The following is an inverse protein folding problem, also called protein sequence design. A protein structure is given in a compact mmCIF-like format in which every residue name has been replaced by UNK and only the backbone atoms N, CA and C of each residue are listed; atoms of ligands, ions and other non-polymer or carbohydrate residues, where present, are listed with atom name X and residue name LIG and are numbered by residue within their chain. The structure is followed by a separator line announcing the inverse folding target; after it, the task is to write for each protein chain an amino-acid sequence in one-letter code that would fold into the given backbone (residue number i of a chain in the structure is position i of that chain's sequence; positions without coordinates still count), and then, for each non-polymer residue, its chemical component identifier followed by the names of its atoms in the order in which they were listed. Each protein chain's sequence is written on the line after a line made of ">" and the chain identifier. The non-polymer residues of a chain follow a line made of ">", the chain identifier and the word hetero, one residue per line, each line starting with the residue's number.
data_IF_872968849647
#
_entry.id   IF_872968849647
#
_cell.length_a   1.000
_cell.length_b   1.000
_cell.length_c   1.000
_cell.angle_alpha   90.00
_cell.angle_beta   90.00
_cell.angle_gamma   90.00
#
_symmetry.space_group_name_H-M   'P 1'
#
loop_
_entity.id
_entity.type
_entity.pdbx_description
1 polymer ?
#
# COMPACT_ATOMS: atom_id res chain seq x y z
N UNK A 1 -8.07 -23.48 10.76
CA UNK A 1 -8.25 -24.76 10.20
C UNK A 1 -7.40 -24.76 8.25
N UNK A 2 -6.63 -24.23 8.32
CA UNK A 2 -5.50 -24.68 7.52
C UNK A 2 -6.04 -25.36 6.08
N UNK A 3 -7.45 -24.54 5.38
CA UNK A 3 -7.60 -24.65 4.63
C UNK A 3 -6.91 -24.07 3.00
N UNK A 4 -6.79 -24.46 1.92
CA UNK A 4 -6.29 -24.28 0.96
C UNK A 4 -6.94 -24.67 -0.15
N UNK A 5 -6.90 -22.77 -0.45
CA UNK A 5 -7.12 -23.07 -2.13
C UNK A 5 -6.42 -23.46 -3.23
N UNK A 6 -6.60 -24.36 -4.04
CA UNK A 6 -6.07 -24.68 -4.78
C UNK A 6 -6.41 -24.26 -6.45
N UNK A 7 -7.29 -23.24 -6.58
CA UNK A 7 -8.14 -22.65 -7.90
C UNK A 7 -7.06 -22.09 -8.19
N UNK A 8 -6.85 -22.19 -9.95
CA UNK A 8 -5.96 -20.74 -10.17
C UNK A 8 -6.65 -19.20 -10.11
N UNK A 9 -8.13 -19.13 -9.95
CA UNK A 9 -8.37 -18.49 -10.00
C UNK A 9 -10.10 -18.65 -8.94
N UNK A 10 -10.67 -17.43 -8.07
CA UNK A 10 -11.58 -17.10 -7.69
C UNK A 10 -12.30 -15.80 -8.16
N UNK A 11 -13.37 -16.04 -9.11
CA UNK A 11 -14.38 -14.66 -9.41
C UNK A 11 -15.86 -14.80 -9.00
N UNK A 12 -16.23 -13.35 -8.52
CA UNK A 12 -17.27 -13.58 -8.24
C UNK A 12 -17.66 -14.13 -7.15
N UNK A 13 -16.70 -14.15 -5.97
CA UNK A 13 -16.75 -15.31 -4.99
C UNK A 13 -17.47 -14.28 -3.81
N UNK A 14 -17.79 -14.58 -2.55
CA UNK A 14 -18.41 -14.14 -1.78
C UNK A 14 -17.62 -14.75 -0.75
N UNK A 15 -17.31 -14.46 0.62
CA UNK A 15 -16.45 -15.10 1.62
C UNK A 15 -17.49 -13.63 3.00
N UNK A 16 -18.16 -12.68 2.33
CA UNK A 16 -18.92 -12.13 3.77
C UNK A 16 -19.16 -12.79 5.07
N UNK A 17 -18.32 -12.17 6.24
CA UNK A 17 -18.16 -12.67 7.68
C UNK A 17 -17.69 -14.27 7.63
N UNK A 18 -17.01 -14.66 6.22
CA UNK A 18 -16.56 -16.18 6.81
C UNK A 18 -15.57 -16.01 7.69
N UNK A 19 -15.48 -17.06 8.41
CA UNK A 19 -14.71 -17.40 9.31
C UNK A 19 -13.77 -18.91 9.61
N UNK A 20 -12.35 -17.89 9.06
CA UNK A 20 -10.61 -19.32 8.92
C UNK A 20 -9.49 -18.68 9.18
N UNK A 21 -9.09 -19.09 10.29
CA UNK A 21 -7.41 -18.92 10.54
C UNK A 21 -6.52 -19.69 9.37
N UNK A 22 -5.60 -18.91 9.40
CA UNK A 22 -4.63 -19.78 8.48
C UNK A 22 -5.07 -20.15 7.33
N UNK A 23 -6.12 -19.49 6.12
CA UNK A 23 -6.24 -19.80 5.07
C UNK A 23 -5.30 -19.53 3.81
N UNK A 24 -5.01 -20.42 2.93
CA UNK A 24 -3.87 -20.60 2.01
C UNK A 24 -4.79 -20.03 0.76
N UNK A 25 -4.40 -19.17 0.62
CA UNK A 25 -5.04 -18.21 -1.15
C UNK A 25 -3.92 -17.67 -1.83
N UNK A 26 -2.73 -18.66 -1.28
CA UNK A 26 -1.45 -17.67 -2.00
C UNK A 26 -1.74 -18.24 -3.79
N UNK A 27 -0.92 -17.17 -4.70
CA UNK A 27 -0.83 -17.64 -6.28
C UNK A 27 -1.96 -17.05 -6.62
N UNK A 28 -2.77 -17.30 -6.34
CA UNK A 28 -4.79 -17.40 -6.66
C UNK A 28 -4.48 -15.84 -7.77
N UNK A 29 -5.47 -16.27 -8.46
CA UNK A 29 -6.10 -14.54 -8.98
C UNK A 29 -7.82 -14.10 -8.69
N UNK A 30 -8.01 -12.96 -7.50
CA UNK A 30 -8.96 -13.22 -6.77
C UNK A 30 -9.64 -11.49 -7.63
N UNK A 31 -10.66 -12.01 -8.43
CA UNK A 31 -11.32 -10.84 -8.80
C UNK A 31 -12.67 -10.60 -8.67
N UNK A 32 -12.78 -9.74 -8.17
CA UNK A 32 -14.23 -9.57 -7.41
C UNK A 32 -14.87 -10.63 -6.85
N UNK A 33 -13.95 -10.58 -5.53
CA UNK A 33 -14.28 -11.75 -4.14
C UNK A 33 -14.15 -10.47 -3.36
N UNK A 34 -15.28 -10.60 -2.25
CA UNK A 34 -15.89 -9.79 -1.20
C UNK A 34 -15.64 -10.60 0.37
N UNK A 35 -14.30 -10.23 0.59
CA UNK A 35 -13.88 -10.87 1.84
C UNK A 35 -14.54 -10.22 3.05
N UNK A 36 -15.71 -9.04 3.02
CA UNK A 36 -15.93 -8.16 3.74
C UNK A 36 -16.29 -8.55 5.11
N UNK A 37 -15.99 -8.28 6.54
CA UNK A 37 -16.43 -8.54 7.60
C UNK A 37 -16.10 -10.02 8.08
N UNK A 38 -15.04 -10.57 7.35
CA UNK A 38 -14.37 -11.85 7.28
C UNK A 38 -13.18 -11.92 8.85
N UNK A 39 -13.28 -12.81 9.13
CA UNK A 39 -12.37 -13.45 10.52
C UNK A 39 -11.02 -14.28 9.27
N UNK A 40 -9.94 -13.50 9.02
CA UNK A 40 -8.69 -14.13 8.30
C UNK A 40 -7.92 -13.81 8.89
N UNK A 41 -7.47 -14.17 10.23
CA UNK A 41 -5.86 -13.93 10.60
C UNK A 41 -5.19 -14.90 10.10
N UNK A 42 -3.65 -14.88 10.14
CA UNK A 42 -2.81 -15.60 9.85
C UNK A 42 -2.68 -16.23 8.55
N UNK A 43 -3.89 -15.41 7.14
CA UNK A 43 -3.98 -16.35 6.23
C UNK A 43 -3.01 -15.59 5.65
N UNK A 44 -3.16 -16.55 4.22
CA UNK A 44 -2.21 -16.43 3.23
C UNK A 44 -1.88 -15.86 1.67
N UNK A 45 -2.11 -14.37 1.53
CA UNK A 45 -2.17 -14.07 0.17
C UNK A 45 -0.96 -13.35 -0.61
N UNK A 46 -0.18 -14.56 -0.48
CA UNK A 46 1.07 -14.05 -1.19
C UNK A 46 1.47 -14.38 -2.53
N UNK A 47 1.62 -13.85 -3.57
CA UNK A 47 1.74 -13.88 -4.87
C UNK A 47 0.33 -13.32 -5.59
N UNK A 48 -1.09 -13.55 -5.13
CA UNK A 48 -1.95 -13.26 -5.30
C UNK A 48 -2.18 -12.05 -6.52
N UNK A 49 -2.56 -11.85 -7.63
CA UNK A 49 -3.34 -11.25 -8.58
C UNK A 49 -4.93 -10.35 -8.08
N UNK A 50 -5.05 -9.93 -7.61
CA UNK A 50 -6.32 -9.34 -6.51
C UNK A 50 -6.75 -8.00 -7.65
N UNK A 51 -8.21 -8.18 -7.62
CA UNK A 51 -8.84 -6.82 -8.43
C UNK A 51 -9.87 -6.93 -7.91
N UNK A 52 -10.41 -5.75 -8.11
CA UNK A 52 -12.05 -5.47 -7.93
C UNK A 52 -12.43 -6.08 -6.43
N UNK A 53 -11.52 -6.42 -5.52
CA UNK A 53 -12.00 -7.24 -4.37
C UNK A 53 -11.87 -6.65 -2.67
N UNK A 54 -13.01 -6.46 -2.32
CA UNK A 54 -13.11 -5.66 -0.74
C UNK A 54 -12.57 -6.63 0.18
N UNK A 55 -11.87 -5.68 1.04
CA UNK A 55 -11.39 -6.38 2.23
C UNK A 55 -11.77 -5.68 3.63
N UNK A 56 -13.19 -4.65 3.58
CA UNK A 56 -13.92 -3.74 4.30
C UNK A 56 -13.99 -4.57 5.83
N UNK A 57 -13.83 -4.00 6.80
CA UNK A 57 -13.69 -4.88 8.42
C UNK A 57 -13.54 -6.26 8.97
N UNK A 58 -12.22 -6.18 7.91
CA UNK A 58 -11.52 -8.00 7.82
C UNK A 58 -10.54 -8.09 9.60
N UNK A 59 -10.53 -9.14 9.60
CA UNK A 59 -9.70 -9.58 10.75
C UNK A 59 -8.47 -10.30 9.68
N UNK A 60 -7.16 -9.37 9.88
CA UNK A 60 -6.27 -10.18 8.65
C UNK A 60 -4.96 -9.98 9.60
N UNK A 61 -5.29 -9.88 11.22
CA UNK A 61 -4.20 -10.09 12.15
C UNK A 61 -3.10 -11.06 11.22
N UNK A 62 -1.74 -10.40 10.93
CA UNK A 62 -0.33 -11.53 10.74
C UNK A 62 -0.62 -12.23 9.84
N UNK A 63 -1.40 -11.17 8.32
CA UNK A 63 -1.76 -12.01 7.42
C UNK A 63 -1.02 -11.18 6.43
N UNK A 64 -0.23 -12.71 5.11
CA UNK A 64 0.48 -12.07 4.24
C UNK A 64 0.19 -11.65 3.41
N UNK A 65 0.43 -10.85 2.75
CA UNK A 65 0.53 -10.27 1.33
C UNK A 65 1.87 -10.01 0.58
N UNK A 66 3.06 -10.58 0.70
CA UNK A 66 3.95 -10.31 0.00
C UNK A 66 4.15 -10.89 -1.47
N UNK A 67 4.42 -9.96 -2.23
CA UNK A 67 4.29 -9.85 -3.81
C UNK A 67 3.41 -10.21 -4.36
N UNK A 68 2.18 -9.55 -3.25
CA UNK A 68 0.79 -9.38 -4.13
C UNK A 68 0.63 -8.52 -5.31
N UNK A 69 0.04 -8.58 -6.36
CA UNK A 69 -0.48 -7.41 -7.46
C UNK A 69 -1.90 -6.90 -6.80
N UNK A 70 -1.88 -5.91 -7.11
CA UNK A 70 -3.41 -5.42 -6.58
C UNK A 70 -3.98 -4.84 -8.14
N UNK A 71 -4.31 -5.22 -8.90
CA UNK A 71 -4.07 -4.96 -10.63
C UNK A 71 -5.59 -4.15 -10.94
N UNK A 72 -6.61 -3.45 -9.78
CA UNK A 72 -7.32 -2.66 -10.23
C UNK A 72 -7.54 -1.24 -10.55
N UNK A 73 -8.35 -1.02 -11.83
CA UNK A 73 -8.93 0.55 -12.03
C UNK A 73 -9.41 0.93 -11.00
N UNK A 74 -9.95 0.42 -9.90
CA UNK A 74 -10.76 1.08 -8.90
C UNK A 74 -9.92 0.72 -8.04
N UNK A 75 -10.31 1.16 -6.36
CA UNK A 75 -9.93 1.60 -5.51
C UNK A 75 -9.66 0.32 -4.75
N UNK A 76 -9.29 -0.47 -3.95
CA UNK A 76 -8.86 -2.15 -3.10
C UNK A 76 -9.27 -1.14 -1.93
N UNK A 77 -10.46 -2.00 -1.26
CA UNK A 77 -10.75 -1.01 0.37
C UNK A 77 -10.67 -2.28 1.26
N UNK A 78 -9.44 -1.48 2.09
CA UNK A 78 -9.11 -2.00 3.68
C UNK A 78 -10.30 -1.21 4.99
N UNK A 79 -10.95 -0.89 4.70
CA UNK A 79 -11.68 0.44 5.70
C UNK A 79 -12.18 -0.28 6.66
N UNK A 80 -11.87 0.17 7.60
CA UNK A 80 -11.59 -0.43 9.45
C UNK A 80 -11.19 -1.60 9.24
N UNK A 81 -10.26 -2.21 8.93
CA UNK A 81 -9.90 -3.57 8.68
C UNK A 81 -8.78 -3.66 9.79
N UNK A 82 -8.48 -4.97 10.78
CA UNK A 82 -8.02 -5.13 11.57
C UNK A 82 -6.13 -5.49 10.58
N UNK A 83 -5.23 -4.51 10.73
CA UNK A 83 -4.48 -4.77 10.11
C UNK A 83 -2.78 -4.92 10.29
N UNK A 84 -3.34 -5.67 11.45
CA UNK A 84 -2.06 -5.37 12.88
C UNK A 84 -0.97 -6.61 12.15
N UNK A 85 0.18 -6.23 12.38
CA UNK A 85 1.42 -7.09 11.79
C UNK A 85 0.99 -7.82 10.80
N UNK A 86 0.39 -7.41 9.70
CA UNK A 86 0.05 -7.65 8.62
C UNK A 86 1.44 -7.45 7.70
N UNK A 87 1.98 -8.04 6.71
CA UNK A 87 2.77 -8.06 5.95
C UNK A 87 2.48 -8.01 4.36
N UNK A 88 2.71 -6.40 3.87
CA UNK A 88 2.35 -6.26 2.84
C UNK A 88 3.67 -6.20 1.73
N UNK A 89 4.51 -6.45 1.87
CA UNK A 89 6.40 -7.11 1.28
C UNK A 89 6.50 -6.85 0.22
N UNK A 90 6.66 -5.73 -1.06
CA UNK A 90 7.22 -5.82 -2.14
C UNK A 90 5.55 -5.84 -2.90
N UNK A 91 4.63 -5.18 -2.64
CA UNK A 91 3.27 -5.24 -3.31
C UNK A 91 3.27 -4.37 -4.74
N UNK A 92 2.69 -4.77 -5.46
CA UNK A 92 2.13 -3.96 -6.85
C UNK A 92 0.92 -3.50 -6.48
N UNK A 93 1.46 -2.25 -5.85
CA UNK A 93 -0.52 -1.65 -5.20
C UNK A 93 -0.11 0.36 -6.04
N UNK A 94 -0.88 0.22 -6.64
CA UNK A 94 -1.09 1.83 -6.81
C UNK A 94 -2.42 2.36 -5.94
N UNK A 95 -3.58 1.65 -5.58
CA UNK A 95 -4.59 2.30 -5.40
C UNK A 95 -4.75 1.84 -4.09
N UNK A 96 -5.17 1.97 -3.06
CA UNK A 96 -5.88 1.45 -1.53
C UNK A 96 -6.77 2.28 -0.91
N UNK A 97 -7.29 1.66 0.03
CA UNK A 97 -8.13 2.56 1.56
C UNK A 97 -7.63 1.70 2.34
N UNK A 98 -7.03 2.63 3.10
CA UNK A 98 -6.44 2.22 4.68
C UNK A 98 -7.47 2.96 5.84
N UNK A 99 -8.62 4.00 5.33
CA UNK A 99 -9.39 4.27 6.38
C UNK A 99 -9.41 3.88 7.70
N UNK A 100 -9.65 4.17 8.59
CA UNK A 100 -9.97 3.62 9.84
C UNK A 100 -9.22 2.42 10.32
N UNK A 101 -8.72 1.82 9.80
CA UNK A 101 -7.51 0.39 9.83
C UNK A 101 -6.80 0.68 11.61
N UNK A 102 -6.51 -0.31 11.95
CA UNK A 102 -5.85 -0.99 12.95
C UNK A 102 -4.48 -1.05 12.35
N UNK A 103 -3.34 -0.51 12.26
CA UNK A 103 -1.86 -0.61 11.71
C UNK A 103 -0.72 -0.99 12.37
N UNK A 104 -1.12 -1.31 14.00
CA UNK A 104 0.35 -1.80 14.14
C UNK A 104 1.17 -2.84 14.33
N UNK A 105 2.05 -2.14 14.12
CA UNK A 105 3.45 -3.28 13.37
C UNK A 105 3.14 -3.76 11.76
N UNK A 106 2.11 -2.71 11.34
CA UNK A 106 2.32 -2.87 9.69
C UNK A 106 3.36 -2.69 8.84
N UNK A 107 3.85 -3.99 8.16
CA UNK A 107 4.77 -3.96 7.29
C UNK A 107 3.99 -3.54 5.57
N UNK A 108 4.59 -2.12 4.86
CA UNK A 108 4.25 -1.66 3.36
C UNK A 108 5.12 -1.11 2.64
N UNK A 109 5.74 -2.12 1.83
CA UNK A 109 6.93 -1.83 0.72
C UNK A 109 5.75 -2.26 -0.11
N UNK A 110 6.31 -0.38 -1.02
CA UNK A 110 5.12 -0.93 -2.79
C UNK A 110 6.59 -1.19 -3.69
N UNK A 111 6.35 -1.93 -4.74
CA UNK A 111 7.03 -2.30 -5.43
C UNK A 111 6.63 -1.27 -6.69
N UNK A 112 7.78 -0.09 -7.13
CA UNK A 112 7.15 1.12 -7.94
C UNK A 112 7.56 0.41 -9.49
N UNK A 113 8.11 -0.55 -9.68
CA UNK A 113 8.09 -1.10 -11.00
C UNK A 113 7.21 -0.28 -12.45
N UNK A 114 5.69 -0.31 -11.90
CA UNK A 114 4.91 0.27 -12.93
C UNK A 114 5.39 1.69 -13.11
N UNK A 115 5.62 2.56 -12.69
CA UNK A 115 6.54 3.81 -12.85
C UNK A 115 7.20 3.52 -14.30
N UNK A 116 7.61 2.63 -14.73
CA UNK A 116 8.01 2.40 -15.83
C UNK A 116 7.29 2.14 -17.12
N UNK A 117 7.25 2.81 -18.16
CA UNK A 117 6.41 3.21 -19.42
C UNK A 117 4.92 3.05 -18.95
N UNK A 118 4.64 3.52 -17.59
CA UNK A 118 3.33 4.48 -17.33
C UNK A 118 2.83 5.20 -18.06
N UNK A 119 1.52 5.41 -18.86
CA UNK A 119 1.50 5.86 -19.95
C UNK A 119 0.95 7.33 -19.42
N UNK A 120 0.10 7.11 -18.36
CA UNK A 120 -0.59 8.25 -17.10
C UNK A 120 0.57 8.24 -15.95
N UNK A 121 1.74 8.44 -15.81
CA UNK A 121 2.74 8.54 -15.11
C UNK A 121 2.00 9.68 -13.59
N UNK A 122 1.39 10.74 -14.19
CA UNK A 122 0.52 11.67 -13.00
C UNK A 122 -0.46 11.09 -12.32
N UNK A 123 -1.65 10.53 -12.78
CA UNK A 123 -2.69 9.73 -12.60
C UNK A 123 -1.94 8.67 -11.98
N UNK A 124 -0.85 7.70 -12.21
CA UNK A 124 -0.37 6.98 -10.96
C UNK A 124 0.40 7.40 -9.87
N UNK A 125 0.98 8.42 -9.87
CA UNK A 125 1.65 9.18 -8.65
C UNK A 125 0.46 9.64 -8.03
N UNK A 126 -0.36 10.65 -8.45
CA UNK A 126 -1.77 10.68 -8.00
C UNK A 126 -2.43 9.63 -6.90
N UNK A 127 -2.62 9.08 -7.27
CA UNK A 127 -3.44 7.59 -7.06
C UNK A 127 -2.63 6.39 -5.41
N UNK A 128 -1.08 6.48 -5.82
CA UNK A 128 0.00 6.15 -4.69
C UNK A 128 -0.73 7.47 -3.25
N UNK A 129 -0.06 8.76 -3.46
CA UNK A 129 0.05 9.76 -2.66
C UNK A 129 -1.61 9.27 -2.08
N UNK A 130 -2.77 9.63 -2.28
CA UNK A 130 -4.11 9.83 -1.99
C UNK A 130 -4.52 7.86 -1.32
N UNK A 131 -3.60 6.99 -1.90
CA UNK A 131 -3.61 5.79 -0.78
C UNK A 131 -3.08 5.85 0.20
N UNK A 132 -1.51 6.52 0.38
CA UNK A 132 -1.16 7.02 1.43
C UNK A 132 -1.91 7.90 2.56
N UNK A 133 -2.63 8.79 2.14
CA UNK A 133 -3.02 9.65 3.15
C UNK A 133 -4.20 8.91 3.41
N UNK A 134 -5.11 7.72 2.76
CA UNK A 134 -5.93 6.86 3.58
C UNK A 134 -5.37 6.41 4.71
N UNK A 135 -4.13 5.89 4.51
CA UNK A 135 -3.64 5.08 5.82
C UNK A 135 -4.08 5.94 6.93
N UNK A 136 -4.10 5.77 8.37
CA UNK A 136 -4.43 6.43 10.09
C UNK A 136 -3.60 7.20 10.27
N UNK A 137 -3.59 8.27 11.05
CA UNK A 137 -2.77 9.15 11.69
C UNK A 137 -1.34 8.76 12.64
N UNK A 138 -2.21 7.89 13.07
CA UNK A 138 -1.25 6.68 14.29
C UNK A 138 -0.05 5.81 13.48
N UNK A 139 -0.10 5.92 11.62
CA UNK A 139 0.91 5.53 10.93
C UNK A 139 2.04 6.37 10.19
N UNK A 140 2.45 7.01 10.78
CA UNK A 140 2.76 8.74 11.01
C UNK A 140 4.53 8.56 9.92
N UNK A 141 4.54 7.51 10.76
CA UNK A 141 6.57 7.04 10.18
C UNK A 141 6.21 6.19 9.33
N UNK A 142 4.91 5.12 9.20
CA UNK A 142 5.02 4.66 7.69
C UNK A 142 4.18 5.12 6.56
N UNK A 143 3.71 6.65 6.60
CA UNK A 143 3.34 7.84 5.47
C UNK A 143 4.89 8.20 5.37
N UNK A 144 6.10 8.22 6.01
CA UNK A 144 6.82 9.59 5.99
C UNK A 144 7.47 8.37 4.80
N UNK A 145 7.88 7.32 5.48
CA UNK A 145 8.53 6.45 4.77
C UNK A 145 8.00 6.02 3.15
N UNK A 146 6.94 5.90 3.25
CA UNK A 146 6.51 5.80 1.72
C UNK A 146 6.19 6.96 1.13
N UNK A 147 6.12 7.75 1.42
CA UNK A 147 6.18 9.25 0.50
C UNK A 147 7.66 9.83 0.11
N UNK A 148 8.95 8.74 0.91
CA UNK A 148 10.05 9.35 0.54
C UNK A 148 10.51 8.30 -0.27
N UNK A 149 10.09 7.27 -0.06
CA UNK A 149 10.62 6.14 -1.50
C UNK A 149 10.08 6.80 -2.25
N UNK A 150 8.86 6.87 -2.97
CA UNK A 150 8.13 7.76 -3.73
C UNK A 150 9.17 8.79 -4.50
N UNK A 151 9.81 9.30 -3.85
CA UNK A 151 10.14 10.46 -4.65
C UNK A 151 11.64 10.47 -4.85
N UNK A 152 11.84 8.89 -3.90
CA UNK A 152 13.34 8.92 -4.36
C UNK A 152 13.40 8.17 -5.77
N UNK A 153 12.11 7.54 -6.00
CA UNK A 153 12.34 6.87 -7.31
C UNK A 153 11.75 7.83 -8.45
N UNK A 154 11.35 8.63 -8.22
CA UNK A 154 10.94 9.79 -9.39
C UNK A 154 12.60 10.31 -9.43
N UNK A 155 13.07 10.58 -8.63
CA UNK A 155 14.35 10.83 -9.09
C UNK A 155 15.21 10.32 -9.53
N UNK A 156 15.63 9.05 -9.39
CA UNK A 156 16.37 7.93 -10.08
C UNK A 156 16.15 7.85 -11.42
N UNK A 157 14.30 7.49 -11.65
CA UNK A 157 13.94 7.67 -12.76
C UNK A 157 14.30 9.16 -13.79
N UNK A 158 14.61 10.03 -13.27
CA UNK A 158 14.99 11.73 -13.58
C UNK A 158 13.72 12.28 -14.32
N UNK A 159 12.48 11.73 -13.95
CA UNK A 159 11.23 12.17 -14.21
C UNK A 159 10.15 13.94 -13.17
N UNK A 160 11.17 14.15 -12.55
CA UNK A 160 11.31 14.86 -11.63
C UNK A 160 11.43 16.25 -12.61
N UNK A 161 10.46 17.17 -13.02
CA UNK A 161 11.12 18.09 -13.50
C UNK A 161 10.46 19.71 -12.58
N UNK A 162 10.39 20.48 -13.04
CA UNK A 162 9.97 21.41 -11.81
C UNK A 162 8.46 21.66 -11.47
N UNK A 163 7.82 21.46 -12.64
CA UNK A 163 6.24 21.63 -12.01
C UNK A 163 5.84 20.15 -11.64
N UNK A 164 6.43 18.78 -11.44
CA UNK A 164 6.51 17.93 -10.69
C UNK A 164 6.43 18.27 -9.20
N UNK A 165 7.56 18.73 -8.98
CA UNK A 165 8.26 19.48 -7.52
C UNK A 165 7.15 20.14 -6.98
N UNK A 166 7.09 21.05 -7.85
CA UNK A 166 5.67 21.93 -7.30
C UNK A 166 4.58 21.29 -6.94
N UNK A 167 3.87 20.71 -8.01
CA UNK A 167 2.53 19.74 -7.95
C UNK A 167 2.74 19.24 -6.76
N UNK A 168 4.01 18.22 -6.45
CA UNK A 168 4.83 17.52 -5.08
C UNK A 168 4.29 18.09 -3.76
N UNK A 169 4.76 19.42 -3.60
CA UNK A 169 4.99 20.40 -2.94
C UNK A 169 3.23 21.01 -2.45
N UNK A 170 2.61 20.98 -3.68
CA UNK A 170 0.87 21.78 -3.26
C UNK A 170 0.26 20.60 -2.73
N UNK A 171 0.36 18.99 -3.31
CA UNK A 171 -0.25 17.98 -2.80
C UNK A 171 0.10 17.39 -1.14
N UNK A 172 1.61 17.64 -1.21
CA UNK A 172 1.79 17.18 0.19
C UNK A 172 2.14 18.57 1.46
N UNK A 173 1.52 19.53 1.04
CA UNK A 173 1.42 20.51 1.74
C UNK A 173 0.47 20.51 2.79
N UNK A 174 -0.87 19.62 2.51
CA UNK A 174 -1.71 19.47 3.03
C UNK A 174 -1.90 17.78 3.97
N UNK A 175 -0.22 17.27 3.46
CA UNK A 175 -0.59 16.06 4.35
C UNK A 175 0.17 16.30 5.60
N UNK A 176 -0.47 16.02 6.84
CA UNK A 176 0.29 15.85 8.37
C UNK A 176 1.75 15.65 8.67
N UNK A 177 1.67 14.89 8.16
CA UNK A 177 3.07 13.92 8.14
C UNK A 177 4.69 14.23 7.48
N UNK A 178 3.96 15.28 6.37
CA UNK A 178 5.39 15.91 5.32
C UNK A 178 5.42 17.24 6.84
N UNK A 179 5.14 17.90 7.34
CA UNK A 179 5.22 18.77 8.63
C UNK A 179 6.49 18.26 9.14
N UNK A 180 6.93 17.00 9.11
CA UNK A 180 8.47 16.82 9.28
C UNK A 180 9.26 17.94 8.80
N UNK A 181 10.00 18.74 9.71
CA UNK A 181 10.81 19.44 9.23
C UNK A 181 12.19 18.79 8.53
N UNK A 182 12.59 17.42 8.61
CA UNK A 182 13.30 16.86 8.16
C UNK A 182 12.94 16.28 6.54
N UNK A 183 11.51 16.05 6.57
CA UNK A 183 10.60 15.79 5.64
C UNK A 183 10.95 16.58 4.43
N UNK A 184 10.17 18.35 5.12
CA UNK A 184 10.42 19.11 4.62
C UNK A 184 11.76 20.16 3.70
N UNK A 185 12.48 19.46 4.36
CA UNK A 185 14.25 20.09 4.02
C UNK A 185 14.42 19.69 3.06
N UNK A 186 14.00 18.31 2.76
CA UNK A 186 14.56 17.22 1.80
C UNK A 186 14.26 17.52 0.49
N UNK A 187 12.08 17.60 0.89
CA UNK A 187 11.74 18.02 -0.43
C UNK A 187 12.09 19.52 -0.87
N UNK A 188 12.53 20.08 0.16
CA UNK A 188 12.90 21.71 -0.33
C UNK A 188 14.36 21.93 -0.72
N UNK A 189 15.07 21.14 -0.43
CA UNK A 189 16.68 21.84 -0.73
C UNK A 189 17.30 20.83 -2.07
N UNK A 190 17.05 19.66 -2.78
CA UNK A 190 17.77 18.67 -3.48
C UNK A 190 19.26 18.38 -3.08
N UNK A 191 19.18 18.34 -1.82
CA UNK A 191 20.65 18.01 -0.76
C UNK A 191 20.22 16.22 -0.60
N UNK A 192 21.01 15.53 -1.61
CA UNK A 192 20.98 14.05 -0.92
C UNK A 192 21.42 13.65 0.19
N UNK A 193 22.22 14.38 0.51
CA UNK A 193 22.98 13.63 2.12
C UNK A 193 22.14 13.57 3.41
N UNK A 194 21.01 14.74 3.13
CA UNK A 194 20.06 14.19 4.70
C UNK A 194 18.95 13.36 4.34
N UNK A 195 18.64 12.84 2.97
CA UNK A 195 17.95 11.87 2.61
C UNK A 195 18.47 10.47 3.10
N UNK A 196 19.98 10.30 3.12
CA UNK A 196 20.79 8.94 3.11
C UNK A 196 20.78 8.67 4.73
N UNK A 197 20.76 10.30 5.42
CA UNK A 197 20.95 10.14 7.15
C UNK A 197 19.88 9.67 7.84
N UNK A 198 18.50 10.01 7.38
CA UNK A 198 17.25 9.61 7.52
C UNK A 198 17.14 8.49 7.45
N UNK A 199 17.05 7.72 6.52
CA UNK A 199 17.04 6.13 5.99
C UNK A 199 18.02 5.29 6.81
N UNK A 200 19.11 6.07 7.53
CA UNK A 200 19.94 5.08 8.16
C UNK A 200 19.60 4.93 9.50
N UNK A 201 18.82 6.34 9.92
CA UNK A 201 18.34 6.43 11.52
C UNK A 201 17.13 5.62 11.56
N UNK A 202 16.45 5.27 10.26
CA UNK A 202 15.08 4.64 10.39
C UNK A 202 14.85 3.31 9.72
N UNK A 203 16.41 2.31 9.35
CA UNK A 203 16.39 1.25 9.54
C UNK A 203 16.36 0.25 10.99
#
# INVERSE_FOLDING_TARGET
>A
DNVIFKCRRLHNVIFIKASGECVDFSKNILDTVDFSQSQLGHSNFRECQIRNSNFDNCYLYASHFTRAEFLSAKEISFIKSNLTAVMFDYVRMSTGNFKDCITEQLELTIDYSDIFGNEDLDGYINNIIKMIDTLPDNAMILKSVLAVKLVMQLKILNIVNKNFIENMKKTFSHCPYIKDPIIRSYIHSGEDNKFDDFMRQHR
#
